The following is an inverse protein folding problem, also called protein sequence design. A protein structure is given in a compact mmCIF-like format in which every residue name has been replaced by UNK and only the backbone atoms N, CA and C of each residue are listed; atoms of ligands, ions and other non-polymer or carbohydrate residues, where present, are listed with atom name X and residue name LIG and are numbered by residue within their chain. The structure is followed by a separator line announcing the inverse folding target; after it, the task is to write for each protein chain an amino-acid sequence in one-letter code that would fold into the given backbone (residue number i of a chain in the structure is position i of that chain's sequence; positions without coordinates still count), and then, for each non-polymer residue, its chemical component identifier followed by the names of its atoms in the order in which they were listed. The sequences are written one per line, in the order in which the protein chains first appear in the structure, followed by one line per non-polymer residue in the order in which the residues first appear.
data_IF_166197661120
#
_entry.id   IF_166197661120
#
_cell.length_a   1.000
_cell.length_b   1.000
_cell.length_c   1.000
_cell.angle_alpha   90.00
_cell.angle_beta   90.00
_cell.angle_gamma   90.00
#
_symmetry.space_group_name_H-M   'P 1'
#
loop_
_entity.id
_entity.type
_entity.pdbx_description
1 polymer ?
#
# COMPACT_ATOMS: atom_id res chain seq x y z
N UNK A 1 4.54 9.94 -46.19
CA UNK A 1 4.21 10.26 -45.06
C UNK A 1 2.36 9.76 -44.85
N UNK A 2 2.26 8.50 -44.21
CA UNK A 2 1.11 8.23 -44.76
C UNK A 2 -0.02 8.54 -43.45
N UNK A 3 -1.14 9.43 -44.30
CA UNK A 3 -2.07 10.03 -43.42
C UNK A 3 -2.77 9.32 -42.99
N UNK A 4 -2.20 8.74 -41.47
CA UNK A 4 -3.06 8.28 -40.45
C UNK A 4 -4.11 8.30 -40.64
N UNK A 5 -5.29 7.57 -40.49
CA UNK A 5 -6.86 7.82 -40.82
C UNK A 5 -7.10 9.09 -39.09
N UNK A 6 -8.11 9.47 -39.27
CA UNK A 6 -8.28 10.47 -37.89
C UNK A 6 -9.08 9.48 -36.88
N UNK A 7 -9.26 8.52 -37.56
CA UNK A 7 -9.58 7.01 -36.26
C UNK A 7 -8.51 6.47 -35.42
N UNK A 8 -7.22 6.34 -36.62
CA UNK A 8 -6.30 5.36 -36.12
C UNK A 8 -5.40 6.37 -35.15
N UNK A 9 -5.48 8.13 -35.29
CA UNK A 9 -4.88 8.78 -34.15
C UNK A 9 -5.68 8.87 -33.10
N UNK A 10 -6.62 8.99 -32.95
CA UNK A 10 -7.67 9.05 -31.91
C UNK A 10 -7.65 7.24 -31.38
N UNK A 11 -7.44 6.28 -31.45
CA UNK A 11 -7.33 5.10 -30.89
C UNK A 11 -5.71 4.98 -30.52
N UNK A 12 -4.94 5.91 -31.09
CA UNK A 12 -3.59 5.31 -30.72
C UNK A 12 -3.70 6.85 -29.38
N UNK A 13 -4.38 7.97 -29.42
CA UNK A 13 -4.04 8.81 -28.49
C UNK A 13 -5.03 8.38 -27.45
N UNK A 14 -5.44 7.40 -27.37
CA UNK A 14 -6.58 7.22 -26.26
C UNK A 14 -6.43 5.69 -25.61
N UNK A 15 -5.09 4.98 -26.27
CA UNK A 15 -4.99 3.56 -26.27
C UNK A 15 -5.24 3.16 -24.37
N UNK A 16 -4.64 4.05 -23.49
CA UNK A 16 -4.83 3.40 -22.52
C UNK A 16 -6.44 3.54 -21.91
N UNK A 17 -6.85 4.60 -22.36
CA UNK A 17 -8.41 4.69 -21.68
C UNK A 17 -9.45 3.28 -22.81
N UNK A 18 -8.73 3.00 -23.76
CA UNK A 18 -9.70 1.91 -24.29
C UNK A 18 -9.23 0.58 -23.44
N UNK A 19 -8.21 0.04 -23.42
CA UNK A 19 -7.77 -0.76 -22.45
C UNK A 19 -8.32 -0.99 -21.12
N UNK A 20 -8.35 0.18 -21.12
CA UNK A 20 -9.08 0.07 -19.77
C UNK A 20 -10.64 -0.29 -20.03
N UNK A 21 -11.66 -0.02 -20.34
CA UNK A 21 -13.01 -0.03 -21.04
C UNK A 21 -12.49 -1.40 -21.35
N UNK A 22 -12.06 -2.17 -21.70
CA UNK A 22 -12.07 -3.73 -22.96
C UNK A 22 -11.86 -3.94 -21.69
N UNK A 23 -10.75 -3.54 -20.54
CA UNK A 23 -10.34 -4.81 -19.34
C UNK A 23 -12.30 -4.68 -18.24
N UNK A 24 -12.36 -3.25 -18.52
CA UNK A 24 -13.57 -3.48 -17.43
C UNK A 24 -14.76 -4.30 -18.01
N UNK A 25 -14.59 -4.14 -19.15
CA UNK A 25 -16.10 -4.94 -19.92
C UNK A 25 -15.55 -6.52 -19.89
N UNK A 26 -14.29 -7.24 -20.20
CA UNK A 26 -14.46 -8.45 -19.98
C UNK A 26 -14.31 -8.58 -18.24
N UNK A 27 -13.96 -8.30 -17.34
CA UNK A 27 -14.39 -8.29 -15.86
C UNK A 27 -15.46 -8.83 -15.76
N UNK A 28 -16.07 -7.53 -16.00
CA UNK A 28 -18.05 -7.81 -15.98
C UNK A 28 -18.74 -9.05 -16.80
N UNK A 29 -18.29 -8.96 -17.89
CA UNK A 29 -18.84 -10.58 -18.43
C UNK A 29 -17.93 -11.99 -17.78
N UNK A 30 -16.89 -11.73 -17.51
CA UNK A 30 -16.46 -13.16 -16.87
C UNK A 30 -16.92 -13.23 -15.41
N UNK A 31 -17.40 -12.11 -14.63
CA UNK A 31 -17.60 -11.67 -13.40
C UNK A 31 -19.11 -12.58 -13.23
N UNK A 32 -19.63 -12.72 -14.23
CA UNK A 32 -21.28 -12.77 -13.90
C UNK A 32 -21.90 -11.96 -13.90
N UNK A 33 -21.48 -10.24 -13.84
CA UNK A 33 -22.57 -9.29 -13.21
C UNK A 33 -22.24 -9.16 -11.71
N UNK A 34 -20.78 -9.79 -11.19
CA UNK A 34 -20.57 -9.53 -9.72
C UNK A 34 -19.58 -8.34 -9.49
N UNK A 35 -18.69 -8.18 -10.78
CA UNK A 35 -17.69 -7.12 -10.77
C UNK A 35 -18.37 -5.41 -10.52
N UNK A 36 -19.91 -5.37 -10.61
CA UNK A 36 -20.42 -3.84 -10.28
C UNK A 36 -21.36 -4.08 -9.26
N UNK A 37 -21.05 -5.25 -8.78
CA UNK A 37 -21.56 -5.03 -7.36
C UNK A 37 -21.04 -4.50 -5.76
N UNK A 38 -22.18 -3.61 -4.93
CA UNK A 38 -21.80 -2.56 -4.34
C UNK A 38 -20.48 -3.56 -3.55
N UNK A 39 -20.81 -4.68 -2.89
CA UNK A 39 -20.19 -5.45 -2.04
C UNK A 39 -19.07 -5.63 -2.95
N UNK A 40 -18.37 -5.37 -3.88
CA UNK A 40 -16.99 -5.77 -4.87
C UNK A 40 -16.54 -4.51 -4.85
N UNK A 41 -17.60 -2.88 -5.31
CA UNK A 41 -16.52 -1.78 -5.28
C UNK A 41 -16.42 -1.43 -3.26
N UNK A 42 -16.72 -2.02 -2.89
CA UNK A 42 -16.55 -1.10 -1.72
C UNK A 42 -15.32 -2.03 -1.08
N UNK A 43 -15.35 -3.60 -1.55
CA UNK A 43 -13.85 -4.17 -1.72
C UNK A 43 -12.23 -3.56 -2.18
N UNK A 44 -13.08 -3.51 -3.45
CA UNK A 44 -12.08 -2.49 -4.30
C UNK A 44 -11.07 -1.30 -3.51
N UNK A 45 -12.19 -0.51 -3.14
CA UNK A 45 -12.15 0.88 -1.84
C UNK A 45 -11.20 0.40 -1.14
N UNK A 46 -11.97 -0.70 -0.36
CA UNK A 46 -10.69 -0.85 0.97
C UNK A 46 -9.31 -1.18 0.85
N UNK A 47 -9.42 -2.02 -0.40
CA UNK A 47 -8.11 -3.02 -0.86
C UNK A 47 -7.00 -1.52 -1.40
N UNK A 48 -7.77 -0.60 -2.01
CA UNK A 48 -6.95 0.45 -2.37
C UNK A 48 -6.52 1.85 -1.78
N UNK A 49 -7.28 1.79 -0.36
CA UNK A 49 -7.08 2.86 0.72
C UNK A 49 -5.64 2.53 0.82
N UNK A 50 -5.56 1.31 1.69
CA UNK A 50 -4.12 0.88 2.33
C UNK A 50 -3.09 1.45 0.97
N UNK A 51 -3.18 1.21 0.01
CA UNK A 51 -1.99 1.48 -0.96
C UNK A 51 -2.16 3.03 -1.34
N UNK A 52 -3.59 3.85 -1.18
CA UNK A 52 -3.46 5.09 -1.14
C UNK A 52 -2.86 5.55 0.15
N UNK A 53 -2.87 5.13 1.11
CA UNK A 53 -2.18 5.29 2.21
C UNK A 53 -0.61 5.23 2.63
N UNK A 54 -0.03 4.27 1.86
CA UNK A 54 1.19 4.06 1.81
C UNK A 54 1.84 4.97 0.23
N UNK A 55 0.85 5.26 -0.86
CA UNK A 55 1.85 6.13 -1.85
C UNK A 55 1.57 7.60 -1.30
N UNK A 56 0.73 8.23 -0.46
CA UNK A 56 1.13 9.50 0.17
C UNK A 56 2.32 9.40 0.99
N UNK A 57 2.86 8.14 1.67
CA UNK A 57 4.04 8.40 2.24
C UNK A 57 4.95 8.28 1.45
N UNK A 58 4.88 7.47 0.66
CA UNK A 58 5.92 7.31 -0.87
C UNK A 58 6.12 8.61 -1.55
N UNK A 59 5.35 9.67 -1.48
CA UNK A 59 4.98 10.47 -2.31
C UNK A 59 6.00 11.87 -1.54
N UNK A 60 6.12 11.99 -0.05
CA UNK A 60 7.00 12.55 0.48
C UNK A 60 8.73 11.55 0.35
N UNK A 61 8.77 10.63 0.38
CA UNK A 61 10.05 10.02 -0.36
C UNK A 61 10.44 10.34 -1.55
N UNK A 62 9.93 10.09 -2.46
CA UNK A 62 9.44 10.75 -4.00
C UNK A 62 10.16 12.32 -4.42
N UNK A 63 9.55 13.29 -3.30
CA UNK A 63 9.71 14.40 -3.42
C UNK A 63 11.26 14.86 -3.11
N UNK A 64 11.74 13.95 -2.34
CA UNK A 64 13.10 14.53 -2.12
C UNK A 64 14.39 13.78 -2.99
N UNK A 65 13.29 13.43 -4.48
CA UNK A 65 14.71 12.79 -5.38
C UNK A 65 15.30 11.27 -5.21
N UNK A 66 14.71 10.67 -3.97
CA UNK A 66 15.33 9.72 -4.02
C UNK A 66 13.66 8.23 -4.02
N UNK A 67 13.91 7.46 -4.39
CA UNK A 67 13.76 6.21 -4.35
C UNK A 67 13.67 4.98 -2.98
N UNK A 68 12.57 4.53 -2.34
CA UNK A 68 12.82 3.65 -1.25
C UNK A 68 12.29 2.48 -1.56
N UNK A 69 12.61 1.50 -1.93
CA UNK A 69 11.97 0.36 -2.28
C UNK A 69 11.91 -0.43 -1.24
N UNK A 70 12.27 -0.44 -0.13
CA UNK A 70 12.29 -1.36 1.27
C UNK A 70 10.90 -1.39 1.76
N UNK A 71 10.24 -0.11 1.44
CA UNK A 71 8.59 0.13 2.22
C UNK A 71 7.53 -0.78 1.87
N UNK A 72 7.89 -1.65 0.90
CA UNK A 72 6.40 -3.13 0.99
C UNK A 72 6.75 -3.94 2.11
N UNK A 73 8.36 -4.29 1.87
CA UNK A 73 9.19 -5.44 3.02
C UNK A 73 8.95 -4.78 4.33
N UNK A 74 9.22 -3.92 4.69
CA UNK A 74 8.68 -2.83 6.16
C UNK A 74 7.61 -3.48 6.30
N UNK A 75 6.42 -3.11 5.48
CA UNK A 75 5.65 -2.59 5.85
C UNK A 75 4.75 -4.31 6.28
N UNK A 76 5.40 -5.22 5.28
CA UNK A 76 5.50 -7.10 6.26
C UNK A 76 5.58 -7.06 6.90
N UNK A 77 7.29 -6.79 7.58
CA UNK A 77 7.81 -6.50 8.93
C UNK A 77 6.72 -6.27 10.01
N UNK A 78 6.50 -4.74 9.88
CA UNK A 78 5.75 -4.37 10.58
C UNK A 78 4.71 -4.83 10.86
N UNK A 79 3.86 -5.29 10.03
CA UNK A 79 2.26 -6.22 10.51
C UNK A 79 2.58 -7.30 11.36
N UNK A 80 3.88 -8.21 11.06
CA UNK A 80 4.16 -8.97 11.35
C UNK A 80 4.56 -8.72 12.73
N UNK A 81 5.47 -7.87 13.07
CA UNK A 81 5.70 -7.47 14.50
C UNK A 81 4.61 -6.85 15.39
N UNK A 82 3.55 -6.11 14.95
CA UNK A 82 2.41 -6.07 15.35
C UNK A 82 1.54 -6.66 15.79
N UNK A 83 1.03 -7.78 15.02
CA UNK A 83 0.35 -9.65 15.37
C UNK A 83 1.15 -10.12 16.26
N UNK A 84 2.74 -10.22 16.53
CA UNK A 84 3.20 -10.68 17.45
C UNK A 84 3.04 -9.77 18.62
N UNK A 85 3.63 -8.78 18.85
CA UNK A 85 3.01 -8.08 19.73
C UNK A 85 1.83 -8.11 20.70
N UNK A 86 0.84 -8.04 19.81
CA UNK A 86 -0.53 -7.77 20.13
C UNK A 86 -1.18 -8.86 20.89
N UNK A 87 -0.31 -9.94 20.87
CA UNK A 87 -0.29 -11.54 21.50
C UNK A 87 -0.14 -10.90 23.26
N UNK A 88 1.32 -10.37 23.48
CA UNK A 88 2.39 -10.40 24.19
C UNK A 88 1.50 -8.92 25.15
N UNK A 89 1.61 -8.08 24.86
CA UNK A 89 0.55 -6.90 25.18
C UNK A 89 -0.23 -6.04 25.21
N UNK A 90 -0.93 -4.73 25.86
CA UNK A 90 -1.66 -4.34 25.44
C UNK A 90 -1.95 -3.96 23.79
N UNK A 91 -2.98 -4.10 22.74
CA UNK A 91 -3.25 -3.63 21.21
C UNK A 91 -2.42 -2.25 21.07
N UNK A 92 -3.20 -1.38 21.72
CA UNK A 92 -2.50 -0.23 21.52
C UNK A 92 -1.16 -0.07 22.10
N UNK A 93 -0.27 -0.83 22.76
CA UNK A 93 0.90 -0.46 23.29
C UNK A 93 1.96 -1.07 22.12
N UNK A 94 1.08 -2.56 21.73
CA UNK A 94 1.77 -2.89 20.62
C UNK A 94 2.00 -2.12 19.04
N UNK A 95 0.95 -1.49 19.00
CA UNK A 95 0.34 -0.32 17.93
C UNK A 95 1.84 0.79 18.30
N UNK A 96 2.04 1.54 19.17
CA UNK A 96 3.04 2.47 19.48
C UNK A 96 4.42 1.72 19.47
N UNK A 97 4.22 0.82 19.75
CA UNK A 97 5.98 0.07 19.35
C UNK A 97 6.25 -0.38 18.09
N UNK A 98 5.21 -1.02 17.14
CA UNK A 98 5.25 -1.07 15.54
C UNK A 98 5.73 0.27 15.11
N UNK A 99 4.52 1.27 15.70
CA UNK A 99 5.04 2.59 14.84
C UNK A 99 6.47 3.01 14.59
N UNK A 100 7.02 2.91 16.06
CA UNK A 100 8.83 3.25 16.46
C UNK A 100 9.35 2.12 15.77
N UNK A 101 9.27 0.88 15.57
CA UNK A 101 10.26 -0.36 14.84
C UNK A 101 10.15 0.68 13.15
N UNK A 102 8.92 1.29 12.33
CA UNK A 102 8.86 1.57 11.56
C UNK A 102 9.66 2.96 10.97
N UNK A 103 9.73 3.83 12.59
CA UNK A 103 10.42 5.23 12.35
C UNK A 103 12.22 4.44 12.73
N UNK A 104 12.68 3.80 13.23
CA UNK A 104 13.87 3.16 13.56
C UNK A 104 14.34 2.75 12.00
N UNK A 105 13.55 2.17 11.36
CA UNK A 105 13.66 1.53 10.28
C UNK A 105 13.89 2.60 9.21
N UNK A 106 13.39 3.48 8.98
CA UNK A 106 13.32 4.50 7.82
C UNK A 106 14.60 5.53 8.77
N UNK A 107 14.67 5.54 9.84
CA UNK A 107 16.08 6.56 10.29
C UNK A 107 17.47 5.54 9.84
N UNK A 108 17.53 3.92 9.94
CA UNK A 108 18.11 3.23 9.44
C UNK A 108 18.61 3.16 8.46
N UNK A 109 17.95 3.37 7.86
CA UNK A 109 18.30 3.45 5.79
C UNK A 109 18.64 5.04 5.68
N UNK A 110 18.22 6.23 6.67
CA UNK A 110 18.38 7.68 5.76
C UNK A 110 20.22 7.76 6.15
N UNK A 111 20.15 6.99 7.54
CA UNK A 111 21.46 7.18 8.16
C UNK A 111 22.66 6.41 7.23
N UNK A 112 22.53 5.24 6.60
CA UNK A 112 22.87 4.67 6.30
C UNK A 112 23.55 5.24 4.53
N UNK A 113 22.21 5.47 3.91
CA UNK A 113 22.49 6.37 2.65
C UNK A 113 23.38 7.55 2.86
N UNK A 114 23.26 8.38 3.90
CA UNK A 114 24.24 9.23 3.75
C UNK A 114 25.88 9.05 4.41
N UNK A 115 26.15 7.94 5.78
CA UNK A 115 27.16 7.55 6.22
C UNK A 115 28.11 6.51 4.96
N UNK A 116 27.27 5.69 3.77
CA UNK A 116 28.21 5.08 3.01
C UNK A 116 28.09 5.42 1.69
N UNK A 117 27.33 6.77 1.54
CA UNK A 117 27.12 7.50 0.26
C UNK A 117 26.79 6.62 -0.83
N UNK A 118 25.84 5.65 -0.47
CA UNK A 118 25.00 4.42 -1.55
C UNK A 118 24.21 5.62 -2.15
N UNK A 119 24.08 5.50 -3.37
CA UNK A 119 22.45 5.47 -3.97
C UNK A 119 21.14 4.85 -2.72
N UNK A 120 20.09 5.56 -2.13
CA UNK A 120 18.72 5.16 -1.64
C UNK A 120 17.95 4.38 -2.45
N UNK A 121 18.37 4.12 -3.43
CA UNK A 121 17.90 2.67 -4.36
C UNK A 121 18.40 1.71 -4.06
N UNK A 122 19.64 1.54 -3.95
CA UNK A 122 20.52 0.07 -4.12
C UNK A 122 20.51 -0.11 -2.85
N UNK A 123 20.73 0.56 -1.56
CA UNK A 123 20.10 0.90 -0.23
C UNK A 123 19.09 -0.02 0.25
N UNK A 124 17.82 0.88 -0.45
CA UNK A 124 16.91 0.32 -0.06
C UNK A 124 16.52 -1.56 -0.75
N UNK A 125 17.23 -1.89 -1.42
CA UNK A 125 16.68 -2.73 -1.96
C UNK A 125 17.45 -3.90 -0.99
N UNK A 126 18.57 -3.50 -0.55
CA UNK A 126 19.40 -4.45 0.20
C UNK A 126 18.69 -4.62 1.68
N UNK A 127 17.98 -3.55 2.14
CA UNK A 127 17.32 -3.81 3.28
C UNK A 127 15.62 -3.82 3.11
N UNK A 128 15.22 -3.91 2.10
CA UNK A 128 13.86 -4.58 1.98
C UNK A 128 14.47 -6.00 1.68
N UNK A 129 15.58 -6.67 1.26
CA UNK A 129 15.53 -7.93 1.45
C UNK A 129 15.89 -8.25 3.11
N UNK A 130 16.25 -7.10 3.73
CA UNK A 130 16.40 -7.82 5.40
C UNK A 130 15.30 -7.88 5.55
N UNK A 131 14.37 -6.73 5.78
CA UNK A 131 13.42 -6.86 6.22
C UNK A 131 12.22 -7.60 6.25
N UNK A 132 12.34 -8.54 5.14
CA UNK A 132 11.31 -9.39 4.49
C UNK A 132 11.98 -10.87 5.11
N UNK A 133 13.11 -10.82 5.18
CA UNK A 133 14.07 -12.13 6.27
C UNK A 133 13.42 -12.06 7.60
N UNK A 134 14.01 -10.94 8.03
CA UNK A 134 13.02 -10.65 9.36
C UNK A 134 11.74 -10.69 9.93
N UNK A 135 11.35 -10.72 8.85
CA UNK A 135 9.83 -10.76 8.59
C UNK A 135 9.54 -12.42 8.68
N UNK A 136 10.24 -13.01 7.59
CA UNK A 136 10.09 -14.37 7.90
C UNK A 136 10.43 -15.09 8.90
N UNK A 137 11.62 -14.80 9.79
CA UNK A 137 12.51 -15.73 10.42
C UNK A 137 11.11 -15.57 11.90
N UNK A 138 10.26 -14.10 11.62
CA UNK A 138 9.68 -14.06 13.13
C UNK A 138 8.50 -14.84 13.12
N UNK A 139 7.81 -15.37 11.59
CA UNK A 139 6.39 -15.99 12.06
C UNK A 139 7.04 -17.01 11.52
N UNK A 140 7.92 -18.14 11.20
CA UNK A 140 8.95 -18.92 10.90
C UNK A 140 8.09 -19.33 9.61
N UNK A 141 7.94 -17.83 8.82
CA UNK A 141 7.19 -18.45 7.18
C UNK A 141 5.26 -19.03 7.48
N UNK A 142 4.75 -18.71 8.41
CA UNK A 142 3.44 -19.25 9.16
C UNK A 142 2.87 -17.68 8.61
N UNK A 143 1.55 -18.17 8.45
CA UNK A 143 0.97 -17.14 8.57
C UNK A 143 -0.24 -16.59 9.52
N UNK A 144 0.34 -15.51 10.19
CA UNK A 144 -0.33 -14.84 11.56
C UNK A 144 -1.61 -14.18 11.19
N UNK A 145 -2.48 -14.51 11.85
CA UNK A 145 -3.79 -14.00 12.17
C UNK A 145 -3.97 -13.42 13.26
N UNK A 146 -4.57 -12.27 13.50
CA UNK A 146 -5.02 -11.33 14.29
C UNK A 146 -6.05 -10.58 14.25
N UNK A 147 -7.21 -10.70 14.96
CA UNK A 147 -8.23 -10.38 14.99
C UNK A 147 -8.43 -9.02 16.17
N UNK A 148 -7.56 -8.12 16.30
CA UNK A 148 -8.31 -7.44 17.35
C UNK A 148 -8.74 -6.60 17.25
N UNK A 149 -9.76 -6.03 18.10
CA UNK A 149 -10.32 -4.08 17.66
C UNK A 149 -9.87 -3.54 16.84
N UNK A 150 -8.63 -3.14 17.28
CA UNK A 150 -8.01 -2.56 16.48
C UNK A 150 -7.60 -2.56 14.94
N UNK A 151 -6.99 -3.44 15.10
CA UNK A 151 -6.96 -4.12 13.14
C UNK A 151 -8.36 -4.39 13.07
N UNK A 152 -9.65 -4.82 13.35
CA UNK A 152 -10.86 -4.87 12.62
C UNK A 152 -11.30 -3.80 12.51
N UNK A 153 -10.95 -2.71 13.45
CA UNK A 153 -11.52 -1.59 13.11
C UNK A 153 -10.62 -0.46 11.84
N UNK A 154 -9.70 -0.74 11.82
CA UNK A 154 -8.79 -0.11 10.70
C UNK A 154 -8.83 -0.91 9.38
N UNK A 155 -8.86 -2.33 9.37
CA UNK A 155 -8.88 -3.03 8.73
C UNK A 155 -10.60 -3.22 7.62
N UNK A 156 -11.64 -2.94 8.31
CA UNK A 156 -12.80 -3.20 7.80
C UNK A 156 -13.92 -2.25 8.72
N UNK A 157 -13.39 -1.56 9.12
CA UNK A 157 -14.21 -0.24 10.03
C UNK A 157 -15.06 0.28 9.01
N UNK A 158 -16.55 0.93 9.24
CA UNK A 158 -17.08 1.64 8.75
C UNK A 158 -17.51 2.94 9.47
N UNK A 159 -17.55 4.27 8.83
CA UNK A 159 -17.86 5.24 9.22
C UNK A 159 -19.65 5.88 9.13
N UNK A 160 -19.85 6.44 7.96
CA UNK A 160 -20.94 7.21 8.13
C UNK A 160 -21.83 5.94 6.36
N UNK A 161 -22.59 5.10 7.05
CA UNK A 161 -23.11 4.13 6.26
C UNK A 161 -21.97 2.96 5.92
N UNK A 162 -22.11 2.75 4.27
CA UNK A 162 -20.75 1.79 4.34
C UNK A 162 -19.90 2.17 3.68
N UNK A 163 -19.43 3.22 3.90
CA UNK A 163 -18.09 3.64 3.73
C UNK A 163 -16.74 3.68 4.34
N UNK A 164 -15.99 2.30 4.24
CA UNK A 164 -14.58 2.11 4.62
C UNK A 164 -13.85 3.23 5.52
N UNK A 165 -13.57 3.20 6.53
CA UNK A 165 -12.64 4.03 7.56
C UNK A 165 -11.46 4.36 7.04
N UNK A 166 -10.57 3.54 6.00
CA UNK A 166 -9.66 3.81 5.74
C UNK A 166 -9.32 4.49 4.14
N UNK A 167 -10.90 4.49 3.75
CA UNK A 167 -10.85 5.35 2.16
C UNK A 167 -11.02 6.81 2.69
N UNK A 168 -12.17 7.09 3.71
CA UNK A 168 -12.22 8.79 4.44
C UNK A 168 -10.87 8.83 4.96
N UNK A 169 -10.30 8.46 5.38
CA UNK A 169 -8.80 8.74 6.10
C UNK A 169 -7.59 9.17 4.98
N UNK A 170 -8.08 8.61 3.73
CA UNK A 170 -7.16 8.86 2.12
C UNK A 170 -7.58 10.51 1.91
N UNK A 171 -9.51 10.56 1.99
CA UNK A 171 -9.60 11.55 1.45
C UNK A 171 -9.11 13.28 2.39
N UNK A 172 -9.10 12.75 3.67
CA UNK A 172 -8.71 13.93 4.43
C UNK A 172 -7.18 14.11 3.99
N UNK A 173 -6.63 13.11 4.07
CA UNK A 173 -5.24 13.19 4.11
C UNK A 173 -4.80 14.10 2.96
N UNK A 174 -5.31 13.52 1.60
CA UNK A 174 -5.18 14.17 0.46
C UNK A 174 -5.64 15.79 0.47
N UNK A 175 -6.47 16.06 1.29
CA UNK A 175 -7.07 17.39 1.60
C UNK A 175 -6.29 18.23 2.27
N UNK A 176 -5.51 17.57 2.94
CA UNK A 176 -5.05 18.32 3.68
C UNK A 176 -3.49 18.99 3.25
N UNK A 177 -2.99 18.23 1.73
CA UNK A 177 -2.11 18.36 0.99
C UNK A 177 -2.46 19.46 -0.29
N UNK A 178 -3.43 19.86 -0.70
CA UNK A 178 -3.84 20.44 -1.46
C UNK A 178 -4.21 22.32 -1.03
#
# INVERSE_FOLDING_TARGET
MKKTSKLLSLIINNKSWIILILLILVASVVSKGLFFTADNLISVLKQNSYLSILALGFLVVLSSGNLDLSVGHLMGLLAISFAMMSSLMPEWLAFVVTLVIGVVAGLFNGILAIKLGLTPFILTLATGQMFRGFAYLLCDGRSITVLTPICKFLGSGKLVGNLPFNFALVIKIGRAHV
#
